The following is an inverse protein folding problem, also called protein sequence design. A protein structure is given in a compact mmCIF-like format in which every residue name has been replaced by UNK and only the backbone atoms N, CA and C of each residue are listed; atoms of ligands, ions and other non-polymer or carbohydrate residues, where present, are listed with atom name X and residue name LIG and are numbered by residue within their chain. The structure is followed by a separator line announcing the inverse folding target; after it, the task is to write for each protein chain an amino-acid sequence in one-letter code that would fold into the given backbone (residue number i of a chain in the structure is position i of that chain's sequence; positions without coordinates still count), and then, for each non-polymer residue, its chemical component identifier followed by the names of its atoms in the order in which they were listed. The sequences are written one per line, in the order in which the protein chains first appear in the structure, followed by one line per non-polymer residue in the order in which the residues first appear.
data_IF_865279584379
#
_entry.id   IF_865279584379
#
_cell.length_a   1.000
_cell.length_b   1.000
_cell.length_c   1.000
_cell.angle_alpha   90.00
_cell.angle_beta   90.00
_cell.angle_gamma   90.00
#
_symmetry.space_group_name_H-M   'P 1'
#
loop_
_entity.id
_entity.type
_entity.pdbx_description
1 polymer ?
#
# COMPACT_ATOMS: atom_id res chain seq x y z
N UNK A 1 21.56 4.63 -14.23
CA UNK A 1 21.48 3.94 -13.76
C UNK A 1 19.85 3.93 -13.10
N UNK A 2 19.99 4.41 -12.03
CA UNK A 2 18.76 4.83 -11.00
C UNK A 2 17.85 5.44 -11.67
N UNK A 3 17.91 6.78 -12.54
CA UNK A 3 16.66 7.01 -13.36
C UNK A 3 16.11 5.49 -14.06
N UNK A 4 16.78 4.82 -14.66
CA UNK A 4 15.92 3.71 -15.42
C UNK A 4 14.90 2.94 -14.31
N UNK A 5 15.35 2.39 -13.00
CA UNK A 5 15.08 1.76 -12.10
C UNK A 5 13.80 2.63 -11.56
N UNK A 6 14.16 3.93 -11.35
CA UNK A 6 12.78 4.72 -10.67
C UNK A 6 11.37 4.51 -12.19
N UNK A 7 11.94 4.63 -13.60
CA UNK A 7 11.29 4.49 -14.55
C UNK A 7 10.67 3.32 -14.43
N UNK A 8 11.43 1.78 -13.75
CA UNK A 8 11.02 0.96 -14.37
C UNK A 8 10.34 0.30 -12.79
N UNK A 9 9.97 1.31 -11.83
CA UNK A 9 8.95 1.26 -10.51
C UNK A 9 7.82 1.84 -11.11
N UNK A 10 8.27 2.81 -11.55
CA UNK A 10 6.94 3.57 -12.40
C UNK A 10 6.26 2.85 -13.31
N UNK A 11 6.88 1.88 -13.93
CA UNK A 11 5.89 1.11 -14.78
C UNK A 11 5.43 -0.41 -14.32
N UNK A 12 6.12 -0.62 -13.12
CA UNK A 12 5.74 -1.73 -12.75
C UNK A 12 4.32 -1.54 -11.51
N UNK A 13 4.51 0.39 -10.49
CA UNK A 13 3.63 0.53 -9.95
C UNK A 13 2.52 1.82 -10.18
N UNK A 14 2.95 2.04 -11.38
CA UNK A 14 1.45 3.11 -11.56
C UNK A 14 0.93 2.63 -12.79
N UNK A 15 -0.24 2.57 -12.51
CA UNK A 15 -1.29 2.66 -13.57
C UNK A 15 -0.79 1.78 -15.16
N UNK A 16 -1.32 0.36 -14.78
CA UNK A 16 -2.17 -0.02 -16.32
C UNK A 16 -3.28 -0.18 -15.62
N UNK A 17 -4.32 0.83 -15.40
CA UNK A 17 -5.93 0.57 -15.60
C UNK A 17 -6.29 0.91 -16.79
N UNK A 18 -6.33 -0.14 -18.08
CA UNK A 18 -6.93 -0.77 -18.99
C UNK A 18 -8.30 -0.76 -18.91
N UNK A 19 -8.95 0.97 -19.27
CA UNK A 19 -10.21 0.65 -19.61
C UNK A 19 -10.68 -0.08 -20.41
N UNK A 20 -11.38 -1.12 -20.44
CA UNK A 20 -12.60 -2.17 -20.96
C UNK A 20 -13.73 -1.06 -21.30
N UNK A 21 -14.24 -0.44 -22.39
CA UNK A 21 -15.57 -0.15 -22.26
C UNK A 21 -16.66 -1.51 -23.51
N UNK A 22 -17.00 -2.20 -22.66
CA UNK A 22 -17.70 -3.17 -23.24
C UNK A 22 -19.16 -2.79 -23.75
N UNK A 23 -19.01 -2.33 -25.59
CA UNK A 23 -19.97 -2.38 -26.17
C UNK A 23 -19.56 -3.17 -27.26
N UNK A 24 -20.90 -3.91 -27.40
CA UNK A 24 -21.32 -5.01 -28.27
C UNK A 24 -21.44 -4.51 -29.90
N UNK A 25 -20.22 -5.62 -30.51
CA UNK A 25 -20.43 -6.29 -31.23
C UNK A 25 -19.45 -6.91 -31.93
N UNK A 26 -19.73 -8.55 -32.58
CA UNK A 26 -18.78 -8.95 -33.55
C UNK A 26 -17.39 -10.02 -33.05
N UNK A 27 -17.32 -11.33 -32.91
CA UNK A 27 -17.28 -12.44 -33.31
C UNK A 27 -15.45 -13.01 -33.39
N UNK A 28 -14.91 -13.69 -32.50
CA UNK A 28 -14.25 -14.71 -33.29
C UNK A 28 -12.32 -14.32 -33.49
N UNK A 29 -11.67 -14.07 -32.17
CA UNK A 29 -11.11 -15.29 -31.99
C UNK A 29 -9.74 -15.06 -30.67
N UNK A 30 -9.35 -16.25 -30.21
CA UNK A 30 -8.70 -15.53 -29.01
C UNK A 30 -7.41 -15.53 -29.11
N UNK A 31 -6.47 -14.79 -28.40
CA UNK A 31 -5.18 -14.52 -28.56
C UNK A 31 -4.22 -14.20 -27.60
N UNK A 32 -3.43 -15.87 -26.67
CA UNK A 32 -3.11 -15.62 -25.66
C UNK A 32 -1.39 -15.09 -26.24
N UNK A 33 -0.70 -14.37 -25.58
CA UNK A 33 0.68 -13.50 -26.16
C UNK A 33 1.58 -13.88 -24.94
N UNK A 34 2.75 -14.85 -24.68
CA UNK A 34 3.66 -14.92 -24.46
C UNK A 34 4.76 -14.14 -25.15
N UNK A 35 5.84 -13.53 -24.39
CA UNK A 35 6.81 -12.81 -24.87
C UNK A 35 7.75 -13.68 -26.04
N UNK A 36 8.63 -12.83 -26.67
CA UNK A 36 8.90 -11.19 -26.32
C UNK A 36 9.18 -10.31 -27.47
N UNK A 37 9.52 -9.19 -27.41
CA UNK A 37 10.36 -7.99 -28.51
C UNK A 37 10.21 -6.42 -27.93
N UNK A 38 11.41 -6.41 -27.60
CA UNK A 38 11.50 -4.69 -27.11
C UNK A 38 12.94 -4.37 -28.08
N UNK A 39 12.61 -3.14 -28.59
CA UNK A 39 13.80 -2.27 -29.17
C UNK A 39 13.50 -0.72 -29.24
N UNK A 40 14.86 -0.44 -28.77
CA UNK A 40 14.91 0.85 -28.03
C UNK A 40 16.20 1.86 -29.32
N UNK A 41 15.11 2.85 -29.49
CA UNK A 41 15.94 4.19 -30.19
C UNK A 41 15.81 5.43 -29.09
N UNK A 42 17.15 6.08 -29.33
CA UNK A 42 17.89 7.00 -28.86
C UNK A 42 16.22 7.92 -28.37
N UNK A 43 16.89 7.73 -26.84
CA UNK A 43 16.25 8.80 -25.89
C UNK A 43 14.16 8.87 -25.76
N UNK A 44 13.39 7.77 -26.27
CA UNK A 44 12.07 7.76 -26.55
C UNK A 44 12.13 6.41 -27.05
N UNK A 45 11.07 5.56 -27.04
CA UNK A 45 10.61 4.36 -27.46
C UNK A 45 8.98 4.44 -27.58
N UNK A 46 8.52 4.58 -28.77
CA UNK A 46 7.38 4.26 -29.83
C UNK A 46 7.30 3.37 -29.97
N UNK A 47 5.88 2.75 -29.44
CA UNK A 47 5.35 1.81 -30.61
C UNK A 47 3.59 2.28 -30.78
N UNK A 48 3.28 3.00 -32.00
CA UNK A 48 1.72 2.82 -32.81
C UNK A 48 1.94 1.49 -33.12
N UNK A 49 0.73 1.06 -33.88
CA UNK A 49 -0.02 0.88 -34.96
C UNK A 49 -1.87 0.95 -34.28
N UNK A 50 -2.59 1.50 -35.17
CA UNK A 50 -3.89 1.66 -34.35
C UNK A 50 -4.68 1.17 -36.14
N UNK A 51 -5.87 1.19 -35.90
CA UNK A 51 -7.59 1.50 -36.30
C UNK A 51 -8.28 2.38 -35.23
N UNK A 52 -8.00 2.84 -34.33
CA UNK A 52 -8.93 4.34 -34.01
C UNK A 52 -8.68 4.75 -32.78
N UNK A 53 -7.36 4.47 -31.81
CA UNK A 53 -7.22 5.25 -31.01
C UNK A 53 -5.52 4.73 -30.53
N UNK A 54 -4.73 5.72 -30.67
CA UNK A 54 -3.33 5.76 -29.63
C UNK A 54 -3.25 6.37 -28.00
N UNK A 55 -2.49 6.21 -27.27
CA UNK A 55 -2.25 6.61 -25.88
C UNK A 55 -0.63 6.92 -25.99
N UNK A 56 -0.20 7.81 -24.63
CA UNK A 56 1.11 8.48 -24.38
C UNK A 56 1.21 8.28 -23.11
N UNK A 57 2.57 8.17 -22.72
CA UNK A 57 2.24 9.41 -21.49
C UNK A 57 4.10 9.47 -21.68
N UNK A 58 4.02 10.75 -21.51
CA UNK A 58 5.45 11.85 -21.20
C UNK A 58 6.32 12.21 -19.95
N UNK A 59 7.10 11.96 -19.90
CA UNK A 59 8.20 12.41 -18.80
C UNK A 59 7.23 13.75 -17.92
N UNK A 60 6.73 14.11 -16.98
CA UNK A 60 6.83 14.78 -15.99
C UNK A 60 8.07 16.23 -16.01
N UNK A 61 7.91 17.01 -16.43
CA UNK A 61 8.42 18.03 -16.52
C UNK A 61 7.99 18.77 -14.76
N UNK A 62 8.72 18.96 -14.01
CA UNK A 62 9.10 19.37 -12.56
C UNK A 62 9.08 18.57 -11.43
N UNK A 63 9.77 17.46 -11.54
CA UNK A 63 10.41 16.62 -10.21
C UNK A 63 11.45 17.60 -10.07
N UNK A 64 12.19 18.41 -9.23
CA UNK A 64 13.62 18.70 -8.78
C UNK A 64 14.13 17.42 -8.78
N UNK A 65 15.41 17.13 -9.22
CA UNK A 65 16.26 15.48 -9.14
C UNK A 65 16.76 15.64 -7.88
N UNK A 66 15.51 14.52 -7.17
CA UNK A 66 16.39 14.12 -5.73
C UNK A 66 17.90 13.59 -6.20
N UNK A 67 18.79 14.13 -4.98
CA UNK A 67 20.23 13.91 -4.86
C UNK A 67 20.40 12.68 -4.95
N UNK A 68 20.74 12.12 -5.96
CA UNK A 68 21.03 10.48 -6.33
C UNK A 68 22.04 10.15 -5.36
N UNK A 69 22.37 9.41 -4.34
CA UNK A 69 22.85 8.81 -3.71
C UNK A 69 24.34 8.26 -4.87
N UNK A 70 25.32 8.93 -4.67
CA UNK A 70 26.93 8.54 -5.45
C UNK A 70 26.77 7.19 -5.90
N UNK A 71 27.01 6.59 -6.89
CA UNK A 71 27.12 4.76 -6.96
C UNK A 71 28.44 4.56 -6.55
N UNK A 72 29.51 5.67 -6.40
CA UNK A 72 30.63 5.27 -5.54
C UNK A 72 30.35 4.56 -3.56
N UNK A 73 29.39 4.58 -3.36
CA UNK A 73 29.21 4.44 -1.59
C UNK A 73 29.45 3.30 -1.68
N UNK A 74 28.84 2.12 -2.55
CA UNK A 74 28.59 0.64 -2.79
C UNK A 74 29.50 -0.70 -2.79
N UNK A 75 30.87 0.48 -2.88
CA UNK A 75 31.83 -0.68 -3.54
C UNK A 75 31.65 -2.20 -4.59
N UNK A 76 30.75 -1.88 -5.28
CA UNK A 76 30.00 -3.24 -6.00
C UNK A 76 29.30 -4.25 -5.59
N UNK A 77 28.89 -3.95 -4.34
CA UNK A 77 27.90 -4.49 -3.42
C UNK A 77 26.26 -4.33 -3.63
N UNK A 78 25.35 -4.97 -3.27
CA UNK A 78 24.05 -4.51 -2.95
C UNK A 78 23.84 -3.95 -1.77
N UNK A 79 22.94 -2.89 -2.86
CA UNK A 79 22.49 -1.59 -1.26
C UNK A 79 21.82 -2.71 0.18
N UNK A 80 21.98 -2.72 0.95
CA UNK A 80 21.14 -3.20 1.92
C UNK A 80 20.41 -2.48 2.91
N UNK A 81 18.89 -2.91 2.75
CA UNK A 81 17.92 -2.15 3.45
C UNK A 81 17.11 -2.75 4.50
N UNK A 82 17.19 -2.07 5.60
CA UNK A 82 16.79 -2.70 6.87
C UNK A 82 15.27 -1.82 7.64
N UNK A 83 14.65 -2.79 8.08
CA UNK A 83 13.87 -2.08 9.05
C UNK A 83 13.62 -1.86 10.77
N UNK A 84 13.30 -0.60 11.13
CA UNK A 84 12.63 -0.76 12.69
C UNK A 84 11.37 0.11 12.22
N UNK A 85 10.62 -0.60 13.47
CA UNK A 85 9.31 -0.78 13.15
C UNK A 85 8.47 -1.35 14.50
N UNK A 86 7.55 -0.60 15.47
CA UNK A 86 7.32 -0.91 16.57
C UNK A 86 5.76 -2.61 16.83
N UNK A 87 6.01 -2.37 15.62
CA UNK A 87 4.62 -3.68 15.72
C UNK A 87 4.75 -4.52 14.19
N UNK A 88 4.06 -5.60 13.83
CA UNK A 88 3.85 -6.07 12.65
C UNK A 88 2.90 -6.63 12.62
N UNK A 89 1.38 -5.79 12.79
CA UNK A 89 0.05 -6.46 12.48
C UNK A 89 -0.38 -6.14 10.69
N UNK A 90 -0.91 -6.86 10.48
CA UNK A 90 -1.05 -6.54 8.56
C UNK A 90 -2.23 -5.36 8.67
N UNK A 91 -1.44 -4.23 7.91
CA UNK A 91 -1.98 -3.34 7.59
C UNK A 91 -1.20 -2.39 6.31
N UNK A 92 -1.46 -1.24 5.43
CA UNK A 92 -1.54 -0.47 4.65
C UNK A 92 -0.05 -0.44 4.63
N UNK A 93 0.58 -0.50 5.49
CA UNK A 93 2.03 -0.14 5.71
C UNK A 93 2.99 -1.48 5.45
N UNK A 94 2.50 -2.84 6.04
CA UNK A 94 3.01 -3.93 5.94
C UNK A 94 2.52 -4.31 4.52
N UNK A 95 1.21 -4.40 4.09
CA UNK A 95 1.10 -4.72 2.82
C UNK A 95 2.03 -3.82 1.96
N UNK A 96 2.05 -2.39 2.19
CA UNK A 96 3.05 -1.94 0.98
C UNK A 96 4.47 -2.72 1.17
N UNK A 97 4.98 -3.42 2.27
CA UNK A 97 5.98 -3.57 2.51
C UNK A 97 6.46 -4.73 2.18
N UNK A 98 5.13 -5.78 2.26
CA UNK A 98 5.70 -6.78 1.24
C UNK A 98 5.56 -6.56 -0.10
N UNK A 99 4.68 -6.15 -0.98
CA UNK A 99 4.72 -5.69 -2.29
C UNK A 99 6.19 -5.11 -2.56
N UNK A 100 6.71 -4.32 -1.53
CA UNK A 100 7.81 -4.00 -2.06
C UNK A 100 9.14 -4.92 -2.05
N UNK A 101 9.07 -5.68 -1.35
CA UNK A 101 9.89 -6.76 -0.92
C UNK A 101 9.70 -8.03 -2.06
N UNK A 102 8.28 -8.05 -2.40
CA UNK A 102 8.55 -9.01 -3.88
C UNK A 102 9.02 -8.47 -4.89
N UNK A 103 8.61 -7.61 -4.83
CA UNK A 103 9.32 -6.69 -6.35
C UNK A 103 10.93 -6.12 -6.62
N UNK A 104 11.86 -6.51 -4.97
CA UNK A 104 13.02 -6.25 -5.37
C UNK A 104 13.89 -6.38 -6.26
N UNK A 105 14.46 -5.92 -6.45
CA UNK A 105 15.68 -6.39 -7.98
C UNK A 105 16.55 -6.77 -6.83
N UNK A 106 16.80 -8.06 -6.53
CA UNK A 106 17.92 -8.67 -5.98
C UNK A 106 19.47 -8.43 -6.27
N UNK A 107 19.19 -7.66 -7.57
CA UNK A 107 20.72 -7.87 -8.29
C UNK A 107 21.42 -6.63 -7.53
N UNK A 108 20.53 -4.95 -7.45
CA UNK A 108 21.03 -4.49 -6.59
C UNK A 108 20.61 -4.01 -4.88
N UNK A 109 19.57 -4.64 -4.74
CA UNK A 109 18.94 -4.14 -3.12
C UNK A 109 19.49 -6.35 -2.74
N UNK A 110 19.57 -5.96 -1.64
CA UNK A 110 18.96 -7.22 -0.39
C UNK A 110 17.99 -6.06 0.98
N UNK A 111 17.56 -7.05 1.48
CA UNK A 111 16.91 -7.04 2.35
C UNK A 111 17.59 -7.81 3.93
N UNK A 112 17.90 -6.52 5.07
CA UNK A 112 19.20 -6.93 6.14
C UNK A 112 17.89 -7.67 7.28
N UNK A 113 16.78 -6.83 7.23
CA UNK A 113 16.19 -7.48 8.25
C UNK A 113 15.16 -6.79 8.52
N UNK A 114 14.49 -6.88 9.63
CA UNK A 114 13.17 -6.13 10.61
C UNK A 114 13.63 -6.45 11.64
N UNK A 115 13.31 -5.02 12.68
CA UNK A 115 13.27 -4.96 14.16
C UNK A 115 11.65 -4.81 14.71
N UNK A 116 11.65 -5.53 15.44
CA UNK A 116 10.47 -5.11 16.30
C UNK A 116 10.07 -4.94 17.35
N UNK A 117 8.99 -4.54 18.20
CA UNK A 117 9.30 -4.72 19.90
C UNK A 117 7.61 -4.72 20.41
N UNK A 118 6.66 -4.94 19.30
CA UNK A 118 5.39 -5.41 20.09
C UNK A 118 5.10 -6.53 20.16
N UNK A 119 4.65 -7.55 20.38
CA UNK A 119 4.22 -8.91 20.11
C UNK A 119 2.64 -8.82 20.34
N UNK A 120 2.12 -7.88 20.81
CA UNK A 120 0.58 -7.82 20.85
C UNK A 120 -0.44 -7.38 19.59
N UNK A 121 0.84 -6.92 19.07
CA UNK A 121 0.39 -6.24 17.52
C UNK A 121 1.74 -7.20 16.04
N UNK A 122 1.17 -8.14 16.13
CA UNK A 122 2.03 -9.20 15.57
C UNK A 122 1.16 -10.36 14.83
N UNK A 123 1.44 -10.25 13.38
CA UNK A 123 0.51 -11.21 12.50
C UNK A 123 1.49 -12.43 12.09
N UNK A 124 1.48 -13.65 12.79
CA UNK A 124 2.16 -14.91 13.33
C UNK A 124 2.38 -14.94 10.85
N UNK A 125 1.50 -14.62 10.35
CA UNK A 125 1.29 -15.10 9.45
C UNK A 125 2.07 -13.96 8.01
N UNK A 126 1.83 -12.85 8.21
CA UNK A 126 2.73 -12.07 8.08
C UNK A 126 4.26 -11.62 7.96
N UNK A 127 4.06 -12.35 9.20
CA UNK A 127 5.77 -12.65 9.84
C UNK A 127 6.32 -13.86 8.65
N UNK A 128 6.01 -14.79 8.53
CA UNK A 128 6.30 -16.18 7.84
C UNK A 128 6.58 -15.71 6.29
N UNK A 129 5.84 -14.92 6.00
CA UNK A 129 5.80 -14.16 4.64
C UNK A 129 7.33 -13.12 4.43
N UNK A 130 7.04 -12.68 4.97
CA UNK A 130 9.02 -11.64 5.23
C UNK A 130 9.79 -12.57 5.29
N UNK A 131 9.87 -13.56 6.70
CA UNK A 131 10.94 -14.72 6.83
C UNK A 131 11.45 -14.92 5.33
N UNK A 132 10.42 -15.18 4.17
CA UNK A 132 11.08 -15.61 2.80
C UNK A 132 11.81 -14.64 2.18
N UNK A 133 12.32 -13.76 2.92
CA UNK A 133 12.90 -12.34 2.21
C UNK A 133 14.11 -11.83 3.27
N UNK A 134 13.92 -11.91 4.74
CA UNK A 134 14.55 -11.36 5.91
C UNK A 134 14.48 -11.92 7.49
N UNK A 135 15.55 -12.02 7.79
CA UNK A 135 15.02 -11.90 9.13
C UNK A 135 14.90 -11.20 10.31
N UNK A 136 14.12 -11.90 11.30
CA UNK A 136 13.17 -10.80 12.18
C UNK A 136 13.80 -10.50 13.24
N UNK A 137 13.87 -9.24 14.10
CA UNK A 137 14.32 -9.19 15.30
C UNK A 137 13.19 -8.89 16.63
N UNK A 138 13.79 -9.29 17.43
CA UNK A 138 13.11 -8.64 18.62
C UNK A 138 13.97 -8.29 19.72
N UNK A 139 13.86 -7.27 20.87
CA UNK A 139 14.79 -7.19 22.06
C UNK A 139 13.78 -7.93 23.37
N UNK A 140 12.42 -7.65 22.66
CA UNK A 140 11.48 -8.56 23.74
C UNK A 140 11.11 -9.51 23.51
N UNK A 141 11.25 -11.04 24.22
CA UNK A 141 9.86 -11.93 24.25
C UNK A 141 9.03 -11.75 24.17
N UNK A 142 8.14 -12.53 23.59
CA UNK A 142 6.88 -12.95 23.25
C UNK A 142 6.26 -14.26 23.11
N UNK A 143 5.27 -14.95 23.33
CA UNK A 143 4.60 -16.39 23.04
C UNK A 143 4.30 -16.25 21.50
N UNK A 144 3.87 -15.12 21.05
CA UNK A 144 4.02 -15.11 19.60
C UNK A 144 4.79 -15.27 18.47
N UNK A 145 5.86 -15.14 19.19
CA UNK A 145 7.49 -15.10 18.57
C UNK A 145 8.61 -16.52 18.06
N UNK A 146 7.33 -17.54 18.72
CA UNK A 146 8.40 -18.46 18.78
C UNK A 146 8.65 -19.02 17.61
N UNK A 147 9.67 -19.16 17.07
CA UNK A 147 10.11 -19.96 15.53
C UNK A 147 9.90 -18.98 14.80
N UNK A 148 9.48 -17.98 14.75
CA UNK A 148 9.33 -16.73 13.95
C UNK A 148 10.32 -15.48 13.87
N UNK A 149 10.50 -15.12 15.50
CA UNK A 149 11.23 -14.07 15.30
C UNK A 149 12.75 -14.52 16.26
N UNK A 150 14.09 -13.92 16.00
CA UNK A 150 15.51 -14.09 17.04
C UNK A 150 15.33 -12.84 18.19
N UNK A 151 15.52 -13.16 19.45
CA UNK A 151 15.35 -12.12 20.18
C UNK A 151 16.70 -11.82 20.75
N UNK A 152 17.07 -10.58 20.40
CA UNK A 152 18.78 -9.77 21.06
C UNK A 152 18.39 -8.77 21.78
N UNK A 153 19.87 -8.43 22.14
CA UNK A 153 19.68 -7.15 23.43
C UNK A 153 19.56 -5.88 22.68
N UNK A 154 19.72 -5.84 21.18
CA UNK A 154 18.89 -4.74 20.79
C UNK A 154 18.75 -5.04 19.47
N UNK A 155 17.10 -4.68 18.76
CA UNK A 155 16.76 -5.29 17.53
C UNK A 155 17.03 -3.78 16.68
N UNK A 156 16.74 -3.03 17.25
CA UNK A 156 17.20 -1.89 16.20
C UNK A 156 18.81 -1.82 15.72
N UNK A 157 19.98 -1.71 16.78
CA UNK A 157 21.31 -2.00 16.60
C UNK A 157 21.73 -3.17 15.59
N UNK A 158 20.79 -4.23 15.56
CA UNK A 158 21.27 -5.38 14.84
C UNK A 158 20.88 -5.01 13.32
N UNK A 159 19.65 -4.08 13.41
CA UNK A 159 19.45 -4.07 11.89
C UNK A 159 20.43 -2.90 11.21
N UNK A 160 20.86 -2.08 12.04
CA UNK A 160 21.55 -0.59 11.80
C UNK A 160 23.12 -1.31 11.56
N UNK A 161 23.36 -2.16 11.83
CA UNK A 161 24.82 -2.65 11.74
C UNK A 161 24.52 -3.20 10.30
N UNK A 162 23.94 -4.16 10.43
CA UNK A 162 23.62 -4.47 8.87
C UNK A 162 23.29 -4.08 7.70
N UNK A 163 22.65 -2.99 7.63
CA UNK A 163 22.12 -2.11 6.37
C UNK A 163 23.28 -1.04 6.30
N UNK A 164 22.82 -0.92 5.27
CA UNK A 164 23.27 0.91 4.44
C UNK A 164 22.22 1.69 4.77
N UNK A 165 21.47 1.55 4.50
CA UNK A 165 20.06 2.56 4.54
C UNK A 165 19.00 1.65 5.73
N UNK A 166 18.41 2.19 6.55
CA UNK A 166 17.26 1.87 7.35
C UNK A 166 16.06 3.06 7.28
N UNK A 167 14.99 2.19 6.89
CA UNK A 167 13.30 2.94 7.75
C UNK A 167 13.57 2.58 8.77
N UNK A 168 12.73 3.95 9.46
CA UNK A 168 12.28 4.26 11.02
C UNK A 168 10.72 4.27 10.62
N UNK A 169 10.20 3.31 11.14
CA UNK A 169 8.59 4.07 10.57
C UNK A 169 7.67 3.38 12.08
N UNK A 170 6.78 4.23 12.16
CA UNK A 170 5.87 4.05 13.52
C UNK A 170 5.41 4.02 14.92
N UNK A 171 6.71 4.94 15.05
CA UNK A 171 7.28 5.16 16.27
C UNK A 171 7.02 7.13 16.40
N UNK A 172 6.10 6.89 17.68
CA UNK A 172 5.49 8.49 17.54
C UNK A 172 6.15 8.89 19.02
N UNK A 173 6.95 8.32 19.55
CA UNK A 173 7.53 8.56 20.91
C UNK A 173 9.20 8.33 21.01
N UNK A 174 9.77 8.94 21.41
CA UNK A 174 11.42 7.87 21.91
C UNK A 174 10.92 6.63 22.57
N UNK A 175 11.60 5.33 22.41
CA UNK A 175 11.80 4.52 23.55
C UNK A 175 13.12 4.58 23.72
N UNK A 176 13.29 3.29 25.09
CA UNK A 176 14.46 3.01 25.77
C UNK A 176 15.48 2.50 24.49
N UNK A 177 15.12 1.54 23.55
CA UNK A 177 16.20 0.60 22.22
C UNK A 177 16.69 1.69 21.51
N UNK A 178 15.61 2.61 21.13
CA UNK A 178 15.71 3.64 19.58
C UNK A 178 17.18 5.04 20.31
N UNK A 179 16.88 5.11 21.44
CA UNK A 179 17.78 5.89 22.37
C UNK A 179 19.20 5.29 23.06
N UNK A 180 19.32 3.87 22.07
CA UNK A 180 20.64 3.41 22.94
C UNK A 180 20.80 2.49 21.42
N UNK A 181 20.53 3.00 20.61
CA UNK A 181 20.73 2.81 19.08
C UNK A 181 21.86 3.78 18.34
N UNK A 182 23.09 3.33 18.57
CA UNK A 182 23.91 4.39 17.63
C UNK A 182 23.86 4.51 15.66
N UNK A 183 23.00 5.80 15.56
CA UNK A 183 22.43 5.64 14.13
C UNK A 183 23.22 6.44 13.59
N UNK A 184 24.38 6.91 14.13
CA UNK A 184 25.59 7.35 12.80
C UNK A 184 26.13 6.82 12.14
N UNK A 185 26.14 8.09 10.50
CA UNK A 185 26.46 7.77 9.82
C UNK A 185 25.48 7.01 8.76
N UNK A 186 24.16 6.86 9.10
CA UNK A 186 23.13 5.51 8.42
C UNK A 186 22.16 6.54 8.03
N UNK A 187 22.22 6.54 6.45
CA UNK A 187 21.11 7.27 5.91
C UNK A 187 19.82 6.99 6.59
N UNK A 188 18.89 7.66 7.14
CA UNK A 188 17.57 6.97 7.54
C UNK A 188 16.32 7.42 6.80
N UNK A 189 15.90 6.49 5.91
CA UNK A 189 14.20 6.75 5.07
C UNK A 189 13.10 6.87 6.26
N UNK A 190 12.47 8.11 5.54
CA UNK A 190 11.45 8.77 6.56
C UNK A 190 10.39 8.83 5.63
N UNK A 191 9.07 7.62 5.65
CA UNK A 191 8.35 7.76 5.25
C UNK A 191 6.85 8.41 6.13
N UNK A 192 6.31 9.42 5.13
CA UNK A 192 4.69 9.69 5.13
C UNK A 192 3.98 9.06 5.03
N UNK A 193 3.26 7.91 5.33
CA UNK A 193 2.31 7.07 4.99
C UNK A 193 0.59 7.44 5.47
N UNK A 194 0.70 9.20 6.19
CA UNK A 194 -0.52 9.80 6.07
C UNK A 194 -0.60 11.16 6.09
N UNK A 195 -1.16 11.94 6.57
CA UNK A 195 -1.48 13.48 6.58
C UNK A 195 -2.25 14.13 8.21
N UNK A 196 -2.13 13.19 9.25
CA UNK A 196 -2.69 13.50 10.25
C UNK A 196 -1.77 13.51 11.04
N UNK A 197 -2.02 13.88 12.50
CA UNK A 197 -0.69 14.41 13.73
C UNK A 197 0.11 13.07 14.05
N UNK A 198 -1.04 12.08 14.16
CA UNK A 198 -0.09 10.40 14.53
C UNK A 198 1.58 10.43 13.03
N UNK A 199 1.13 10.73 11.77
CA UNK A 199 1.95 10.79 10.90
C UNK A 199 3.14 12.10 11.35
N UNK A 200 2.69 13.27 11.57
CA UNK A 200 3.86 14.43 12.38
C UNK A 200 4.28 13.72 13.17
N UNK A 201 3.94 13.09 14.03
CA UNK A 201 4.58 12.52 15.74
C UNK A 201 5.39 11.61 15.12
N UNK A 202 5.41 10.58 14.30
CA UNK A 202 5.83 9.84 13.62
C UNK A 202 7.48 10.32 12.99
N UNK A 203 7.14 11.21 12.05
CA UNK A 203 8.38 11.77 11.45
C UNK A 203 9.24 12.76 12.25
N UNK A 204 8.66 13.35 12.98
CA UNK A 204 8.81 14.14 14.26
C UNK A 204 9.77 12.98 14.80
N UNK A 205 9.09 12.40 15.80
CA UNK A 205 10.33 11.27 16.21
C UNK A 205 11.41 10.46 15.45
N UNK A 206 10.98 10.55 14.27
CA UNK A 206 12.32 9.40 13.36
C UNK A 206 13.27 11.12 12.84
N UNK A 207 13.04 11.96 12.68
CA UNK A 207 14.11 13.12 12.27
C UNK A 207 14.96 13.43 13.74
N UNK A 208 14.38 13.13 15.04
CA UNK A 208 15.17 13.06 16.09
C UNK A 208 16.18 12.06 16.70
N UNK A 209 16.17 11.39 15.32
CA UNK A 209 17.55 10.42 15.61
C UNK A 209 18.15 10.32 14.07
N UNK A 210 17.87 10.97 12.57
CA UNK A 210 18.50 10.75 11.78
C UNK A 210 19.61 11.72 12.12
N UNK A 211 20.71 11.57 11.50
CA UNK A 211 21.67 12.27 10.73
C UNK A 211 21.91 12.67 9.60
N UNK A 212 21.78 11.65 8.44
CA UNK A 212 21.04 11.95 7.19
C UNK A 212 19.87 11.63 6.96
N UNK A 213 19.35 12.23 6.45
CA UNK A 213 17.54 11.57 5.95
C UNK A 213 17.21 11.74 4.58
N UNK A 214 16.82 10.81 3.75
CA UNK A 214 16.08 10.50 3.05
C UNK A 214 14.54 10.94 2.71
N UNK A 215 13.94 11.87 2.50
CA UNK A 215 12.59 11.86 2.96
C UNK A 215 11.49 11.72 1.84
N UNK A 216 10.22 10.77 1.74
CA UNK A 216 9.27 10.41 1.15
C UNK A 216 8.44 10.81 1.69
N UNK A 217 7.14 10.80 0.80
CA UNK A 217 5.83 10.60 1.49
C UNK A 217 4.78 9.88 0.06
N UNK A 218 3.90 9.43 0.20
CA UNK A 218 3.29 8.22 -0.53
C UNK A 218 1.90 9.60 -0.96
N UNK A 219 1.99 10.90 -0.98
CA UNK A 219 1.02 11.44 -1.77
C UNK A 219 1.52 12.98 -1.60
N UNK A 220 0.98 14.04 -2.40
CA UNK A 220 1.43 15.52 -2.23
C UNK A 220 0.95 16.01 -0.89
N UNK A 221 -0.33 16.10 -0.92
CA UNK A 221 -0.75 16.34 0.93
C UNK A 221 0.00 15.62 1.93
N UNK A 222 0.82 14.31 1.76
CA UNK A 222 1.72 14.15 2.79
C UNK A 222 3.03 14.73 2.98
N UNK A 223 3.32 15.88 2.80
CA UNK A 223 4.33 16.55 3.05
C UNK A 223 4.04 17.46 3.24
N UNK A 224 3.01 17.71 3.65
CA UNK A 224 2.69 18.80 4.81
C UNK A 224 3.02 18.27 6.00
N UNK A 225 2.96 17.04 6.46
CA UNK A 225 3.58 16.32 7.71
C UNK A 225 4.89 16.82 8.01
N UNK A 226 5.62 17.07 7.22
CA UNK A 226 7.29 16.95 7.68
C UNK A 226 7.29 19.29 8.35
N UNK A 227 7.92 18.76 8.88
CA UNK A 227 8.30 20.74 9.06
C UNK A 227 8.81 21.22 7.71
N UNK A 228 8.64 22.61 8.03
CA UNK A 228 8.60 23.69 7.26
C UNK A 228 9.76 23.85 6.08
N UNK A 229 11.25 23.14 6.43
CA UNK A 229 12.44 24.06 5.97
C UNK A 229 12.58 22.63 5.59
N UNK A 230 11.94 21.57 5.77
CA UNK A 230 12.28 20.58 4.82
C UNK A 230 11.16 20.11 3.84
N UNK A 231 10.23 20.70 3.59
CA UNK A 231 9.18 19.92 2.54
C UNK A 231 9.71 19.85 1.67
N UNK A 232 10.76 21.00 0.93
CA UNK A 232 11.45 21.26 -0.77
C UNK A 232 12.18 19.84 -1.22
N UNK A 233 12.59 19.29 -0.41
CA UNK A 233 13.00 18.12 0.01
C UNK A 233 12.60 16.40 -0.02
N UNK A 234 11.36 16.84 0.22
CA UNK A 234 10.34 15.53 0.47
C UNK A 234 9.76 15.24 -1.16
N UNK A 235 10.15 14.11 -1.51
CA UNK A 235 9.89 13.39 -2.60
C UNK A 235 8.67 12.55 -2.43
N UNK A 236 8.25 12.80 -3.64
CA UNK A 236 6.98 11.62 -3.57
C UNK A 236 6.58 10.58 -4.69
N UNK A 237 6.69 9.32 -3.61
CA UNK A 237 6.65 7.91 -4.12
C UNK A 237 5.40 7.20 -3.54
N UNK A 238 4.84 7.60 -4.72
CA UNK A 238 2.92 6.78 -4.19
C UNK A 238 3.30 5.22 -4.09
N UNK A 239 2.67 4.75 -2.85
CA UNK A 239 2.32 3.37 -3.24
C UNK A 239 1.85 2.53 -4.25
N UNK A 240 2.70 1.56 -4.28
CA UNK A 240 2.57 0.31 -5.39
C UNK A 240 1.81 -0.92 -4.91
N UNK A 241 0.76 -1.31 -6.12
CA UNK A 241 -0.42 -2.39 -5.70
C UNK A 241 0.46 -3.57 -6.71
N UNK A 242 0.92 -5.25 -6.04
CA UNK A 242 0.52 -5.80 -6.88
C UNK A 242 -0.57 -6.19 -7.79
N UNK A 243 0.10 -6.38 -9.03
CA UNK A 243 -1.71 -6.63 -9.85
C UNK A 243 -1.89 -8.24 -9.84
N UNK A 244 -1.05 -8.81 -9.47
CA UNK A 244 -1.75 -10.49 -9.64
C UNK A 244 -2.19 -10.38 -8.27
N UNK A 245 -2.43 -9.97 -7.15
CA UNK A 245 -3.31 -9.27 -5.80
C UNK A 245 -4.80 -9.18 -6.38
N UNK A 246 -4.80 -8.71 -7.07
CA UNK A 246 -6.01 -7.78 -7.73
C UNK A 246 -6.65 -8.70 -8.73
N UNK A 247 -6.15 -9.80 -9.13
CA UNK A 247 -6.51 -10.92 -10.27
C UNK A 247 -7.58 -11.95 -9.28
N UNK A 248 -8.62 -12.24 -9.54
CA UNK A 248 -9.67 -12.47 -9.30
C UNK A 248 -9.58 -14.24 -9.21
N UNK A 249 -9.37 -15.24 -8.33
CA UNK A 249 -9.78 -16.10 -8.28
C UNK A 249 -10.76 -17.25 -8.34
N UNK A 250 -11.76 -16.53 -7.77
CA UNK A 250 -13.05 -17.20 -8.02
C UNK A 250 -14.28 -15.99 -9.14
N UNK A 251 -14.81 -16.58 -9.84
CA UNK A 251 -16.27 -15.78 -10.34
C UNK A 251 -16.63 -14.92 -9.70
N UNK A 252 -17.51 -13.95 -10.13
CA UNK A 252 -18.44 -13.25 -9.45
C UNK A 252 -19.47 -13.95 -8.68
N UNK A 253 -20.25 -14.64 -9.25
CA UNK A 253 -20.67 -15.81 -8.57
C UNK A 253 -20.39 -16.48 -7.83
N UNK A 254 -19.93 -16.89 -7.53
CA UNK A 254 -18.54 -18.25 -6.69
C UNK A 254 -18.59 -17.20 -5.32
N UNK A 255 -17.95 -15.93 -5.16
CA UNK A 255 -17.73 -15.01 -4.03
C UNK A 255 -18.87 -14.56 -3.61
N UNK A 256 -20.17 -14.12 -4.55
CA UNK A 256 -21.13 -13.69 -4.05
C UNK A 256 -21.91 -14.38 -3.38
N UNK A 257 -22.23 -16.00 -4.00
CA UNK A 257 -22.18 -16.73 -3.53
C UNK A 257 -22.28 -17.09 -1.84
N UNK A 258 -21.00 -16.83 -1.57
CA UNK A 258 -19.79 -17.22 -0.63
C UNK A 258 -20.43 -16.17 0.81
N UNK A 259 -21.05 -14.67 0.51
CA UNK A 259 -21.71 -14.02 1.04
C UNK A 259 -23.10 -14.00 1.30
N UNK A 260 -23.77 -14.95 0.04
CA UNK A 260 -25.64 -15.11 0.91
C UNK A 260 -25.72 -13.99 -0.47
N UNK A 261 -25.51 -13.62 -1.20
CA UNK A 261 -26.52 -12.90 -1.95
C UNK A 261 -26.42 -13.17 -3.27
N UNK A 262 -27.56 -12.97 -3.81
CA UNK A 262 -28.08 -13.30 -5.32
C UNK A 262 -27.24 -12.18 -6.34
N UNK A 263 -27.42 -12.61 -7.89
CA UNK A 263 -26.76 -11.66 -8.79
C UNK A 263 -27.60 -10.32 -8.76
N UNK A 264 -28.66 -10.28 -8.29
CA UNK A 264 -29.83 -9.11 -8.54
C UNK A 264 -29.21 -7.86 -7.47
N UNK A 265 -28.75 -8.16 -6.38
CA UNK A 265 -28.15 -7.63 -5.14
C UNK A 265 -27.08 -6.43 -5.70
N UNK A 266 -26.99 -5.69 -4.77
CA UNK A 266 -25.87 -4.31 -5.26
C UNK A 266 -24.95 -4.85 -4.02
N UNK A 267 -23.86 -4.84 -4.22
CA UNK A 267 -23.05 -5.24 -3.52
C UNK A 267 -22.21 -3.60 -2.38
N UNK A 268 -22.27 -3.50 -1.93
CA UNK A 268 -21.42 -2.22 -1.22
C UNK A 268 -20.23 -2.83 -0.76
N UNK A 269 -19.18 -2.48 -0.79
CA UNK A 269 -17.67 -3.26 -0.02
C UNK A 269 -17.26 -2.13 0.79
N UNK A 270 -16.43 -2.38 1.72
CA UNK A 270 -15.71 -1.86 2.71
C UNK A 270 -14.10 -2.84 2.71
N UNK A 271 -13.23 -2.54 2.93
CA UNK A 271 -12.26 -3.34 2.73
C UNK A 271 -10.82 -2.53 3.54
N UNK A 272 -10.66 -2.84 4.69
CA UNK A 272 -9.38 -2.44 5.63
C UNK A 272 -10.04 -3.02 7.43
N UNK A 273 -8.82 -2.34 8.06
CA UNK A 273 -9.42 -2.44 9.18
C UNK A 273 -10.46 -1.93 9.76
N UNK A 274 -10.71 -1.88 11.16
CA UNK A 274 -12.13 -1.86 11.42
C UNK A 274 -11.38 -1.03 12.62
N UNK A 275 -11.24 0.54 12.39
CA UNK A 275 -10.73 1.48 13.20
C UNK A 275 -11.41 2.75 13.04
N UNK A 276 -11.92 3.58 13.93
CA UNK A 276 -12.08 4.71 14.27
C UNK A 276 -11.94 5.97 12.85
N UNK A 277 -11.17 5.87 12.59
CA UNK A 277 -9.88 6.91 11.56
C UNK A 277 -10.50 6.38 10.36
N UNK A 278 -11.43 5.13 10.44
CA UNK A 278 -11.77 4.70 8.69
C UNK A 278 -13.09 5.03 8.15
N UNK A 279 -14.05 5.62 9.37
CA UNK A 279 -15.35 5.74 8.79
C UNK A 279 -16.11 4.34 8.55
N UNK A 280 -15.73 3.53 8.89
CA UNK A 280 -16.40 1.80 8.87
C UNK A 280 -18.00 1.69 8.77
N UNK A 281 -18.95 2.70 9.39
CA UNK A 281 -20.21 2.91 9.00
C UNK A 281 -20.93 3.33 7.37
N UNK A 282 -19.95 3.72 7.01
CA UNK A 282 -20.25 4.76 5.76
C UNK A 282 -20.79 3.57 4.57
N UNK A 283 -20.50 2.11 4.70
CA UNK A 283 -21.19 1.37 3.45
C UNK A 283 -22.31 1.18 3.94
N UNK A 284 -22.61 1.04 5.21
CA UNK A 284 -24.00 0.13 5.89
C UNK A 284 -24.76 1.75 6.09
N UNK A 285 -24.07 3.09 6.00
CA UNK A 285 -24.97 4.16 6.01
C UNK A 285 -25.42 4.15 4.50
N UNK A 286 -24.82 4.15 3.26
CA UNK A 286 -24.92 4.34 2.28
C UNK A 286 -26.10 2.92 1.41
N UNK A 287 -25.97 1.76 2.08
CA UNK A 287 -27.09 0.75 2.11
C UNK A 287 -28.14 0.96 2.34
N UNK A 288 -27.76 1.85 3.93
CA UNK A 288 -29.65 2.23 3.94
C UNK A 288 -30.54 3.28 3.67
N UNK A 289 -29.86 4.34 3.20
CA UNK A 289 -29.86 5.09 2.11
C UNK A 289 -30.27 4.85 0.67
N UNK A 290 -29.98 3.64 0.10
CA UNK A 290 -30.10 3.53 -1.04
C UNK A 290 -31.36 1.99 -1.29
N UNK A 291 -31.59 2.02 -0.63
CA UNK A 291 -33.11 0.85 -0.12
C UNK A 291 -32.83 -0.38 -0.52
N UNK A 292 -34.10 -1.41 -0.30
CA UNK A 292 -34.02 -2.91 0.24
C UNK A 292 -33.20 -3.44 -0.57
N UNK A 293 -32.44 -2.91 -2.07
CA UNK A 293 -31.74 -4.21 -2.85
C UNK A 293 -30.23 -4.03 -3.10
N UNK A 294 -29.59 -3.44 -1.54
CA UNK A 294 -28.47 -3.33 -1.39
C UNK A 294 -28.04 -4.17 -0.38
N UNK A 295 -26.43 -4.29 -0.21
CA UNK A 295 -26.22 -5.28 0.92
C UNK A 295 -24.51 -4.61 1.45
N UNK A 296 -24.26 -4.35 2.13
CA UNK A 296 -23.05 -4.00 3.06
C UNK A 296 -21.85 -5.18 2.76
N UNK A 297 -20.86 -5.57 2.07
CA UNK A 297 -19.86 -6.33 2.08
C UNK A 297 -18.52 -6.03 3.26
N UNK A 298 -18.07 -6.45 4.50
CA UNK A 298 -17.40 -5.96 4.81
C UNK A 298 -16.21 -6.76 5.10
N UNK A 299 -15.02 -6.23 4.86
CA UNK A 299 -13.67 -7.42 4.77
C UNK A 299 -12.53 -6.69 5.45
N UNK A 300 -12.10 -7.73 6.78
CA UNK A 300 -11.00 -7.26 7.20
C UNK A 300 -11.38 -7.63 8.90
N UNK A 301 -10.61 -6.87 9.64
CA UNK A 301 -10.64 -6.81 10.95
C UNK A 301 -10.15 -6.05 11.97
N UNK A 302 -10.25 -5.84 13.01
CA UNK A 302 -10.18 -4.54 13.95
C UNK A 302 -10.44 -4.94 15.56
N UNK A 303 -9.87 -4.02 16.42
CA UNK A 303 -9.91 -3.95 17.67
C UNK A 303 -11.54 -3.71 18.01
N UNK A 304 -12.22 -2.97 17.38
CA UNK A 304 -13.85 -2.75 17.84
C UNK A 304 -14.68 -3.59 16.88
N UNK A 305 -14.11 -4.28 16.98
CA UNK A 305 -15.07 -5.41 15.45
C UNK A 305 -16.67 -5.75 16.15
N UNK A 306 -16.59 -5.86 17.65
CA UNK A 306 -17.90 -6.00 17.85
C UNK A 306 -19.11 -4.83 17.58
N UNK A 307 -18.00 -3.70 18.39
CA UNK A 307 -18.89 -2.04 18.03
C UNK A 307 -19.15 -1.95 16.55
N UNK A 308 -18.51 -2.89 15.57
CA UNK A 308 -18.51 -2.02 14.18
C UNK A 308 -20.01 -3.02 14.13
N UNK A 309 -19.63 -4.22 14.33
CA UNK A 309 -20.95 -5.21 13.71
C UNK A 309 -22.39 -5.10 14.47
N UNK A 310 -22.73 -4.21 15.79
CA UNK A 310 -23.36 -3.75 16.30
C UNK A 310 -23.94 -2.76 15.69
N UNK A 311 -23.11 -1.33 15.59
CA UNK A 311 -23.42 -0.31 14.60
C UNK A 311 -23.91 -0.69 12.85
N UNK A 312 -23.17 -1.48 12.91
CA UNK A 312 -23.70 -2.09 11.61
C UNK A 312 -25.13 -2.51 11.13
N UNK A 313 -25.35 -3.05 12.05
CA UNK A 313 -26.68 -4.19 12.68
C UNK A 313 -28.04 -3.15 12.58
N UNK A 314 -27.33 -2.04 13.56
CA UNK A 314 -28.52 -0.75 13.75
C UNK A 314 -28.41 0.31 12.93
N UNK A 315 -27.79 0.44 11.88
CA UNK A 315 -28.06 1.36 10.56
C UNK A 315 -28.34 0.57 9.55
N UNK A 316 -28.10 -0.95 9.19
CA UNK A 316 -28.93 -1.72 7.63
C UNK A 316 -29.55 -2.84 7.92
N UNK A 317 -30.03 -3.03 9.28
CA UNK A 317 -30.50 -4.35 9.81
C UNK A 317 -30.06 -5.64 9.18
N UNK A 318 -30.37 -6.60 8.26
CA UNK A 318 -29.55 -7.92 8.42
C UNK A 318 -29.04 -7.60 6.82
N UNK A 319 -29.01 -6.60 5.79
CA UNK A 319 -27.64 -6.52 4.99
C UNK A 319 -27.17 -5.78 5.11
N UNK A 320 -25.74 -6.75 5.66
CA UNK A 320 -24.79 -7.09 5.64
C UNK A 320 -24.19 -8.38 5.61
N UNK A 321 -22.69 -8.99 5.42
CA UNK A 321 -22.33 -9.38 5.50
C UNK A 321 -20.73 -9.41 5.94
N UNK A 322 -20.22 -10.03 7.07
CA UNK A 322 -18.90 -9.72 7.43
C UNK A 322 -17.78 -10.91 7.19
N UNK A 323 -16.93 -10.86 6.41
CA UNK A 323 -15.58 -11.56 6.01
C UNK A 323 -14.47 -11.30 6.79
N UNK A 324 -13.94 -12.75 6.87
CA UNK A 324 -11.96 -12.33 7.60
C UNK A 324 -11.47 -11.42 6.39
N UNK A 325 -10.61 -10.99 7.08
CA UNK A 325 -9.16 -11.00 6.04
C UNK A 325 -9.28 -11.97 5.43
N UNK A 326 -8.47 -11.42 4.17
CA UNK A 326 -8.35 -12.14 2.77
C UNK A 326 -7.10 -11.78 1.87
N UNK A 327 -6.68 -12.43 1.30
CA UNK A 327 -5.12 -12.30 0.48
C UNK A 327 -5.93 -12.43 -0.80
N UNK A 328 -6.94 -12.65 -1.02
CA UNK A 328 -8.36 -12.69 -2.36
C UNK A 328 -8.91 -11.98 -2.67
N UNK A 329 -8.03 -10.38 -2.61
CA UNK A 329 -8.75 -9.28 -3.12
C UNK A 329 -9.26 -9.19 -4.39
N UNK A 330 -8.75 -9.98 -5.37
CA UNK A 330 -9.43 -9.64 -6.61
C UNK A 330 -10.45 -10.45 -7.16
N UNK A 331 -11.03 -11.41 -6.35
CA UNK A 331 -12.25 -12.12 -6.00
C UNK A 331 -13.23 -11.01 -5.29
N UNK A 332 -12.56 -10.52 -3.67
CA UNK A 332 -13.68 -9.71 -2.95
C UNK A 332 -13.96 -8.64 -4.13
N UNK A 333 -13.27 -8.13 -4.84
CA UNK A 333 -13.13 -6.30 -5.76
C UNK A 333 -14.03 -7.37 -7.29
N UNK A 334 -14.05 -7.99 -7.62
CA UNK A 334 -14.93 -8.75 -8.77
C UNK A 334 -16.26 -8.92 -8.50
N UNK A 335 -16.43 -8.95 -7.42
CA UNK A 335 -17.82 -9.78 -6.72
C UNK A 335 -18.58 -7.95 -6.16
N UNK A 336 -18.04 -7.10 -5.82
CA UNK A 336 -18.45 -5.64 -5.34
C UNK A 336 -19.24 -5.09 -6.60
N UNK A 337 -20.17 -4.44 -6.45
CA UNK A 337 -20.57 -3.44 -7.11
C UNK A 337 -20.46 -2.17 -7.39
N UNK A 338 -19.47 -1.61 -5.84
CA UNK A 338 -18.95 -0.20 -5.73
C UNK A 338 -18.07 -0.68 -4.31
N UNK A 339 -17.13 -0.39 -4.15
CA UNK A 339 -16.17 -0.29 -2.77
C UNK A 339 -16.44 1.55 -2.71
N UNK A 340 -16.67 1.50 -0.97
CA UNK A 340 -16.47 2.65 -0.45
C UNK A 340 -15.38 3.19 0.49
N UNK A 341 -14.59 3.71 0.24
CA UNK A 341 -13.36 4.51 1.26
C UNK A 341 -13.45 5.60 1.80
N UNK A 342 -14.08 6.01 2.72
CA UNK A 342 -14.77 6.98 3.46
C UNK A 342 -13.71 7.77 4.41
N UNK A 343 -12.94 7.36 4.57
CA UNK A 343 -11.85 7.73 5.70
C UNK A 343 -11.86 9.48 5.71
N UNK A 344 -11.59 10.07 6.77
CA UNK A 344 -11.57 11.22 6.93
C UNK A 344 -9.99 11.81 6.53
N UNK A 345 -8.68 11.04 6.56
CA UNK A 345 -7.49 10.88 6.73
C UNK A 345 -6.64 9.73 5.98
N UNK A 346 -6.09 9.86 4.79
CA UNK A 346 -5.31 8.76 4.81
C UNK A 346 -3.96 9.05 3.66
N UNK A 347 -2.77 8.44 3.58
CA UNK A 347 -2.18 8.90 2.78
C UNK A 347 -1.83 8.15 1.57
N UNK A 348 -2.02 7.04 1.08
CA UNK A 348 -2.44 6.49 -0.38
C UNK A 348 -3.28 4.88 0.05
N UNK A 349 -4.40 5.40 -0.05
CA UNK A 349 -5.54 4.01 0.66
C UNK A 349 -5.15 2.89 -0.54
N UNK A 350 -4.46 1.91 -0.56
CA UNK A 350 -4.17 0.73 -1.10
C UNK A 350 -5.32 -0.03 -1.84
N UNK A 351 -6.57 -0.31 -0.96
CA UNK A 351 -7.78 -0.77 -1.39
C UNK A 351 -8.67 -0.03 -2.54
N UNK A 352 -8.39 1.17 -2.78
CA UNK A 352 -8.66 2.52 -3.64
C UNK A 352 -7.94 2.04 -5.13
N UNK A 353 -6.80 1.75 -4.67
CA UNK A 353 -5.77 1.27 -5.80
C UNK A 353 -6.27 0.48 -6.12
N UNK A 354 -6.34 -0.63 -5.36
CA UNK A 354 -6.65 -2.09 -5.72
C UNK A 354 -8.10 -2.21 -6.68
N UNK A 355 -8.75 -1.58 -6.48
CA UNK A 355 -10.18 -1.34 -7.02
C UNK A 355 -10.22 -0.89 -8.16
N UNK A 356 -9.35 0.10 -8.17
CA UNK A 356 -9.46 0.80 -9.54
C UNK A 356 -8.21 -0.27 -10.43
N UNK A 357 -7.33 -0.52 -9.83
CA UNK A 357 -6.81 -1.88 -10.75
C UNK A 357 -7.89 -2.82 -11.45
N UNK A 358 -8.45 -3.40 -10.75
CA UNK A 358 -9.72 -4.34 -10.62
C UNK A 358 -10.99 -3.91 -11.41
N UNK A 359 -10.85 -2.69 -11.54
CA UNK A 359 -12.33 -1.92 -12.38
C UNK A 359 -13.35 -2.38 -11.40
N UNK A 360 -13.12 -2.03 -10.27
CA UNK A 360 -13.98 -1.96 -9.23
C UNK A 360 -14.47 -0.39 -9.45
N UNK A 361 -15.58 0.29 -9.49
CA UNK A 361 -16.04 1.08 -8.82
C UNK A 361 -15.98 1.73 -7.71
N UNK A 362 -15.29 3.05 -6.93
CA UNK A 362 -15.36 3.52 -6.12
C UNK A 362 -15.81 4.65 -5.57
N UNK A 363 -16.31 4.83 -4.56
CA UNK A 363 -16.81 6.21 -3.78
C UNK A 363 -16.47 5.82 -2.50
N UNK A 364 -15.32 7.73 -2.81
CA UNK A 364 -14.53 7.71 -1.28
C UNK A 364 -14.70 9.46 -1.28
N UNK A 365 -13.98 9.74 0.22
CA UNK A 365 -13.40 11.12 0.43
C UNK A 365 -11.95 11.40 -0.43
N UNK A 366 -11.92 12.59 -0.43
CA UNK A 366 -10.51 13.24 -1.86
C UNK A 366 -9.52 13.18 -1.05
N UNK A 367 -8.94 12.02 -0.01
CA UNK A 367 -7.96 12.55 0.73
C UNK A 367 -6.47 11.86 0.48
N UNK A 368 -5.57 11.78 1.10
CA UNK A 368 -4.17 11.08 0.52
C UNK A 368 -4.12 10.88 -1.24
N UNK A 369 -3.17 10.27 -1.87
CA UNK A 369 -3.24 10.40 -3.68
C UNK A 369 -4.34 10.72 -3.85
N UNK A 370 -5.29 10.51 -4.11
CA UNK A 370 -6.61 10.58 -4.42
C UNK A 370 -6.87 11.55 -6.07
N UNK A 371 -6.93 12.66 -5.20
CA UNK A 371 -7.32 14.13 -5.53
C UNK A 371 -6.23 14.27 -6.74
N UNK A 372 -4.97 13.83 -6.39
CA UNK A 372 -3.73 13.78 -7.16
C UNK A 372 -3.96 13.18 -8.43
N UNK A 373 -4.05 11.69 -8.18
CA UNK A 373 -4.36 10.91 -9.54
C UNK A 373 -5.19 10.83 -10.02
N UNK A 374 -6.78 11.05 -10.05
CA UNK A 374 -8.03 11.78 -10.21
C UNK A 374 -7.28 12.83 -11.19
N UNK A 375 -6.73 13.83 -11.22
CA UNK A 375 -6.50 15.27 -11.56
C UNK A 375 -5.93 14.43 -12.88
N UNK A 376 -4.61 13.39 -12.88
CA UNK A 376 -3.95 12.80 -13.82
C UNK A 376 -4.94 12.04 -14.97
N UNK A 377 -5.62 11.21 -14.03
CA UNK A 377 -5.65 9.99 -15.37
C UNK A 377 -7.58 9.66 -15.33
N UNK A 378 -8.24 11.47 -14.72
CA UNK A 378 -9.58 11.10 -14.44
C UNK A 378 -10.58 10.51 -13.86
N UNK A 379 -11.44 11.33 -13.91
CA UNK A 379 -12.13 10.70 -12.40
C UNK A 379 -12.65 9.10 -12.46
N UNK A 380 -12.20 8.42 -11.02
CA UNK A 380 -12.60 6.64 -11.04
C UNK A 380 -13.13 6.54 -9.35
N UNK A 381 -13.20 7.93 -9.07
CA UNK A 381 -14.52 8.15 -7.78
C UNK A 381 -15.59 8.72 -7.99
N UNK A 382 -15.82 8.63 -7.45
CA UNK A 382 -17.45 9.48 -6.83
C UNK A 382 -16.82 9.96 -5.85
N UNK A 383 -17.63 11.19 -5.11
CA UNK A 383 -17.34 12.19 -3.74
C UNK A 383 -18.20 12.00 -3.25
N UNK A 384 -18.45 11.82 -1.87
CA UNK A 384 -19.30 11.70 -0.92
C UNK A 384 -19.56 13.26 -0.17
#
# INVERSE_FOLDING_TARGET
MLQRQIERWQRTYFFNVVYAKIQSDLQRTPVLLTEPGLLSLNNHTLITIDEDKVYYASHAENSRPVNLIDDQLFNGGKIKLGFCIPTMSMGGVTRSLLTMMNALDQHYFEWSGIAIRNGYAFDPETARLILEHCPIYSSIDHPQFQGLVTIVGNASQMIVDQSDIVNLWGYTAPVKELNHTDWKRKPMLIVAHGQNEWTRDNIQTSLGYAEESLLVSVSQGGIQTFPEHLRERVAVIYNGVDLNHCKPYLSRDEIRKSWGISSETIAVGYIGRFARGKNVFAAAQAVFASGKNHHAIYIGEGIDQNHVINGVKELCGHRYSFMPRTEDIGSVLSGLDCLISASPSEGGPLSVAEAWIAGCPVVSTPVGFIPELEAKYGPLVERL
#
